data_IF_709898867790
#
_entry.id   IF_709898867790
#
_cell.length_a   1.000
_cell.length_b   1.000
_cell.length_c   1.000
_cell.angle_alpha   90.00
_cell.angle_beta   90.00
_cell.angle_gamma   90.00
#
_symmetry.space_group_name_H-M   'P 1'
#
loop_
_entity.id
_entity.type
_entity.pdbx_description
1 polymer ?
#
# COMPACT_ATOMS: atom_id res chain seq x y z
N UNK A 1 2.28 -22.50 25.19
CA UNK A 1 3.21 -21.58 25.11
C UNK A 1 4.45 -22.46 24.62
N UNK A 2 5.06 -21.78 24.21
CA UNK A 2 6.38 -22.47 23.69
C UNK A 2 7.89 -21.27 23.84
N UNK A 3 8.94 -21.59 24.20
CA UNK A 3 9.81 -20.75 24.64
C UNK A 3 10.17 -20.07 23.26
N UNK A 4 10.32 -18.93 23.90
CA UNK A 4 10.94 -17.71 22.66
C UNK A 4 12.26 -18.02 22.15
N UNK A 5 12.56 -18.05 21.32
CA UNK A 5 13.70 -18.07 20.50
C UNK A 5 14.52 -16.88 19.89
N UNK A 6 15.38 -16.30 20.16
CA UNK A 6 16.10 -15.28 19.44
C UNK A 6 15.93 -15.53 17.77
N UNK A 7 15.39 -14.34 17.09
CA UNK A 7 15.52 -14.23 15.43
C UNK A 7 16.70 -13.98 14.90
N UNK A 8 16.73 -14.77 13.79
CA UNK A 8 17.93 -14.07 13.37
C UNK A 8 18.50 -12.84 12.81
N UNK A 9 19.32 -11.70 13.27
CA UNK A 9 18.76 -10.69 12.80
C UNK A 9 19.59 -10.14 11.86
N UNK A 10 19.61 -8.75 11.00
CA UNK A 10 20.28 -8.58 9.97
C UNK A 10 20.53 -6.68 9.96
N UNK A 11 19.50 -6.10 8.80
CA UNK A 11 20.09 -5.07 8.67
C UNK A 11 19.41 -4.11 9.87
N UNK A 12 17.92 -4.87 10.37
CA UNK A 12 17.19 -3.65 11.25
C UNK A 12 18.13 -3.49 12.08
N UNK A 13 18.63 -4.29 13.02
CA UNK A 13 19.27 -4.29 14.47
C UNK A 13 20.82 -3.35 13.92
N UNK A 14 21.18 -3.21 12.70
CA UNK A 14 22.29 -2.14 12.02
C UNK A 14 21.79 -1.17 12.51
N UNK A 15 20.71 -0.92 11.47
CA UNK A 15 19.91 0.39 11.55
C UNK A 15 19.37 0.88 13.38
N UNK A 16 19.16 -0.01 13.69
CA UNK A 16 18.33 0.44 15.06
C UNK A 16 19.71 0.72 15.93
N UNK A 17 20.75 0.32 15.80
CA UNK A 17 22.50 0.24 16.37
C UNK A 17 22.65 1.81 16.32
N UNK A 18 22.38 1.91 14.70
CA UNK A 18 22.69 3.54 14.05
C UNK A 18 21.78 4.47 14.63
N UNK A 19 20.39 4.59 15.10
CA UNK A 19 19.63 5.25 15.64
C UNK A 19 20.07 5.63 17.35
N UNK A 20 20.27 4.39 17.62
CA UNK A 20 20.87 4.69 19.32
C UNK A 20 21.54 5.57 19.45
N UNK A 21 23.06 5.55 18.21
CA UNK A 21 24.14 6.04 18.39
C UNK A 21 23.83 7.71 18.62
N UNK A 22 22.61 7.81 17.18
CA UNK A 22 22.21 9.41 17.12
C UNK A 22 21.31 10.22 17.99
N UNK A 23 21.15 8.89 18.82
CA UNK A 23 20.02 9.43 19.94
C UNK A 23 18.14 9.59 18.85
N UNK A 24 18.14 9.13 18.00
CA UNK A 24 16.90 9.19 17.33
C UNK A 24 15.99 7.86 17.11
N UNK A 25 15.94 6.93 18.95
CA UNK A 25 15.38 5.86 19.02
C UNK A 25 13.67 6.18 18.93
N UNK A 26 13.25 7.32 19.00
CA UNK A 26 11.62 7.78 18.85
C UNK A 26 11.31 7.89 17.59
N UNK A 27 12.36 8.13 16.68
CA UNK A 27 12.28 8.43 15.03
C UNK A 27 11.65 6.75 14.71
N UNK A 28 12.57 6.18 14.81
CA UNK A 28 12.20 4.50 14.56
C UNK A 28 11.36 4.10 15.17
N UNK A 29 10.31 4.80 16.65
CA UNK A 29 9.49 3.98 17.03
C UNK A 29 8.43 4.90 15.76
N UNK A 30 8.66 5.57 15.78
CA UNK A 30 7.45 6.94 14.77
C UNK A 30 7.64 5.99 13.28
N UNK A 31 7.99 5.61 12.80
CA UNK A 31 8.37 5.60 11.30
C UNK A 31 9.01 6.59 10.38
N UNK A 32 9.47 7.59 11.14
CA UNK A 32 9.58 8.74 10.26
C UNK A 32 11.25 8.63 9.84
N UNK A 33 10.62 9.00 8.44
CA UNK A 33 12.43 9.18 6.69
C UNK A 33 12.96 8.22 7.25
N UNK A 34 14.37 8.08 7.61
CA UNK A 34 15.48 7.15 7.31
C UNK A 34 15.76 6.03 7.95
N UNK A 35 15.10 6.05 9.28
CA UNK A 35 15.25 5.11 10.56
C UNK A 35 14.05 4.45 10.44
N UNK A 36 13.07 4.22 9.96
CA UNK A 36 12.01 3.21 9.65
C UNK A 36 12.46 1.79 9.26
N UNK A 37 11.94 0.63 10.30
CA UNK A 37 12.40 -0.01 10.70
C UNK A 37 11.12 -1.16 9.88
N UNK A 38 10.87 -2.30 8.50
CA UNK A 38 10.10 -2.79 8.44
C UNK A 38 10.42 -4.31 7.24
N UNK A 39 9.38 -4.88 7.51
CA UNK A 39 9.91 -6.28 6.81
C UNK A 39 8.80 -5.62 5.09
N UNK A 40 9.01 -7.01 3.97
CA UNK A 40 7.91 -6.96 2.90
C UNK A 40 6.71 -6.70 2.82
N UNK A 41 6.50 -7.91 4.00
CA UNK A 41 5.47 -8.07 4.45
C UNK A 41 4.51 -7.12 5.46
N UNK A 42 4.94 -6.06 5.75
CA UNK A 42 4.47 -5.06 6.51
C UNK A 42 3.01 -4.43 6.40
N UNK A 43 2.02 -4.55 7.55
CA UNK A 43 0.53 -4.17 6.41
C UNK A 43 0.52 -2.85 6.34
N UNK A 44 1.16 -1.62 7.14
CA UNK A 44 1.30 -0.39 6.70
C UNK A 44 2.31 0.46 5.85
N UNK A 45 2.31 0.92 4.86
CA UNK A 45 3.14 2.34 4.44
C UNK A 45 3.55 3.43 5.21
N UNK A 46 4.89 3.72 5.37
CA UNK A 46 5.33 5.17 5.95
C UNK A 46 4.88 5.19 7.44
N UNK A 47 5.39 3.73 8.24
CA UNK A 47 5.54 3.73 9.19
C UNK A 47 6.41 2.10 9.82
N UNK A 48 7.11 2.42 11.06
CA UNK A 48 7.88 1.16 11.26
C UNK A 48 6.87 0.07 12.06
N UNK A 49 7.22 -0.86 11.80
CA UNK A 49 6.64 -2.22 11.82
C UNK A 49 7.23 -2.93 13.18
N UNK A 50 6.09 -2.53 14.42
CA UNK A 50 6.21 -2.89 15.96
C UNK A 50 6.74 -4.30 15.77
N UNK A 51 5.87 -5.00 15.26
CA UNK A 51 6.95 -6.76 15.76
C UNK A 51 8.00 -6.86 14.87
N UNK A 52 8.94 -6.10 13.94
CA UNK A 52 9.91 -6.03 13.36
C UNK A 52 10.79 -5.42 14.01
N UNK A 53 10.65 -4.01 14.87
CA UNK A 53 10.92 -3.65 16.03
C UNK A 53 11.37 -4.27 16.95
N UNK A 54 10.47 -4.90 17.64
CA UNK A 54 10.76 -5.87 19.22
C UNK A 54 11.03 -6.83 18.82
N UNK A 55 10.91 -7.67 17.67
CA UNK A 55 11.54 -9.35 17.62
C UNK A 55 13.05 -9.18 17.23
N UNK A 56 13.23 -7.89 16.19
CA UNK A 56 14.42 -8.19 15.43
C UNK A 56 15.33 -6.85 16.02
N UNK A 57 15.18 -6.15 16.93
CA UNK A 57 15.79 -5.09 17.32
C UNK A 57 15.62 -4.75 19.23
N UNK A 58 14.96 -5.31 19.75
CA UNK A 58 14.77 -4.64 20.99
C UNK A 58 15.06 -5.79 21.89
N UNK A 59 14.33 -6.92 21.32
CA UNK A 59 14.50 -8.14 22.02
C UNK A 59 15.93 -8.87 21.84
N UNK A 60 16.86 -8.58 21.04
CA UNK A 60 18.28 -9.35 20.67
C UNK A 60 18.87 -8.09 21.16
N UNK A 61 19.01 -6.97 21.35
CA UNK A 61 20.07 -5.84 22.19
C UNK A 61 19.51 -6.53 23.28
N UNK A 62 18.54 -6.88 24.17
CA UNK A 62 18.38 -6.95 25.79
C UNK A 62 19.25 -8.31 25.85
N UNK A 63 19.03 -9.56 25.40
CA UNK A 63 20.02 -10.56 25.20
C UNK A 63 21.24 -10.19 24.96
N UNK A 64 21.75 -9.13 24.27
CA UNK A 64 23.30 -8.95 23.98
C UNK A 64 23.75 -8.02 25.15
N UNK A 65 23.00 -7.38 26.62
CA UNK A 65 23.12 -7.16 27.43
C UNK A 65 22.62 -5.95 27.65
N UNK A 66 22.05 -5.13 27.21
CA UNK A 66 21.42 -3.33 26.52
C UNK A 66 20.20 -3.58 27.48
N UNK A 67 20.43 -3.96 28.92
CA UNK A 67 18.74 -3.93 30.02
C UNK A 67 18.21 -2.53 29.86
N UNK A 68 18.79 -1.36 29.68
CA UNK A 68 18.66 -0.33 29.87
C UNK A 68 17.61 0.34 28.25
N UNK A 69 17.36 -0.78 27.62
CA UNK A 69 16.80 -0.54 26.27
C UNK A 69 14.53 -0.37 27.11
N UNK A 70 14.62 -1.35 28.20
CA UNK A 70 13.55 -1.27 28.58
C UNK A 70 12.85 0.05 29.17
N UNK A 71 13.71 0.80 29.77
CA UNK A 71 13.67 2.05 30.22
C UNK A 71 13.53 3.25 29.04
N UNK A 72 14.44 2.73 28.01
CA UNK A 72 14.23 3.66 26.99
C UNK A 72 12.86 3.32 25.96
N UNK A 73 12.69 2.97 26.24
CA UNK A 73 11.67 2.01 25.32
C UNK A 73 10.17 2.65 26.57
N UNK A 74 10.18 2.33 27.51
CA UNK A 74 9.09 3.13 28.28
C UNK A 74 9.02 4.44 28.46
N UNK A 75 10.33 5.15 28.20
CA UNK A 75 10.38 6.70 28.46
C UNK A 75 9.70 6.96 26.39
N UNK A 76 10.09 6.74 25.84
CA UNK A 76 9.54 6.83 23.99
C UNK A 76 7.97 6.64 24.11
N UNK A 77 7.41 5.29 24.59
CA UNK A 77 5.90 5.11 24.55
C UNK A 77 5.46 5.95 25.17
N UNK A 78 5.88 6.63 27.08
CA UNK A 78 5.51 7.36 27.52
C UNK A 78 5.44 9.33 26.75
N UNK A 79 5.94 9.31 26.06
CA UNK A 79 6.07 10.66 25.16
C UNK A 79 5.08 10.66 24.11
N UNK A 80 5.10 9.25 23.99
CA UNK A 80 4.15 9.46 22.54
C UNK A 80 2.74 9.26 22.96
N UNK A 81 2.36 9.10 24.05
CA UNK A 81 1.30 9.05 24.74
C UNK A 81 0.89 10.33 25.12
N UNK A 82 1.84 11.24 25.61
CA UNK A 82 1.70 12.21 26.13
C UNK A 82 1.45 13.20 25.14
N UNK A 83 1.70 12.92 24.15
CA UNK A 83 1.81 13.84 22.51
C UNK A 83 0.37 14.00 21.94
N UNK A 84 -0.28 13.01 22.57
CA UNK A 84 -1.82 13.38 21.95
C UNK A 84 -1.53 12.90 20.75
N UNK A 85 -0.81 12.74 19.33
CA UNK A 85 -0.91 12.99 18.64
C UNK A 85 -0.92 11.53 17.90
N UNK A 86 -1.87 11.42 16.56
CA UNK A 86 -2.64 9.86 16.34
C UNK A 86 -1.57 8.90 15.71
N UNK A 87 -0.47 9.21 15.19
CA UNK A 87 0.10 8.18 14.61
C UNK A 87 1.20 7.84 15.52
N UNK A 88 0.97 8.64 17.17
CA UNK A 88 2.09 7.90 18.03
C UNK A 88 1.51 7.04 19.01
N UNK A 89 0.56 7.90 19.13
CA UNK A 89 -0.68 6.80 19.76
C UNK A 89 -1.23 5.33 19.40
N UNK A 90 -0.79 5.64 17.86
CA UNK A 90 -1.17 4.23 17.14
C UNK A 90 -0.01 3.10 17.33
N UNK A 91 1.27 4.15 17.37
CA UNK A 91 2.43 3.10 17.58
C UNK A 91 2.28 2.36 18.94
N UNK A 92 1.94 3.25 20.00
CA UNK A 92 1.53 2.90 21.28
C UNK A 92 0.58 1.61 21.60
N UNK A 93 -0.33 1.41 20.54
CA UNK A 93 -1.37 0.20 20.84
C UNK A 93 -0.74 -1.04 19.62
N UNK A 94 -0.18 -0.18 19.05
CA UNK A 94 0.25 -1.35 17.98
C UNK A 94 1.27 -1.88 18.58
N UNK A 95 2.08 -1.10 19.75
CA UNK A 95 3.13 -2.46 20.44
C UNK A 95 3.05 -3.14 21.11
N UNK A 96 2.09 -2.70 22.21
CA UNK A 96 0.91 -3.35 23.11
C UNK A 96 0.29 -4.34 22.36
N UNK A 97 -0.29 -4.28 20.85
CA UNK A 97 -1.00 -5.66 20.54
C UNK A 97 0.05 -6.58 19.88
N UNK A 98 1.16 -6.14 19.72
CA UNK A 98 2.20 -6.96 19.40
C UNK A 98 2.48 -7.90 20.67
N UNK A 99 3.05 -7.47 21.60
CA UNK A 99 3.22 -7.82 22.85
C UNK A 99 2.10 -8.75 23.67
N UNK A 100 1.01 -8.64 23.60
CA UNK A 100 0.05 -9.43 24.08
C UNK A 100 0.02 -10.23 23.06
N UNK A 101 0.11 -10.51 21.56
CA UNK A 101 0.35 -11.57 20.96
C UNK A 101 1.71 -12.46 21.86
N UNK A 102 2.53 -11.68 21.64
CA UNK A 102 4.00 -12.89 22.14
C UNK A 102 3.59 -13.30 23.33
N UNK A 103 2.86 -12.62 24.23
CA UNK A 103 2.80 -13.44 26.11
C UNK A 103 1.61 -14.23 25.87
N UNK A 104 0.73 -14.34 25.23
CA UNK A 104 -0.40 -15.48 24.79
C UNK A 104 0.60 -16.72 24.25
N UNK A 105 2.28 -16.57 23.11
CA UNK A 105 2.21 -17.86 22.30
C UNK A 105 3.31 -17.85 23.50
N UNK A 106 4.12 -17.33 24.22
CA UNK A 106 5.66 -17.40 24.90
C UNK A 106 5.34 -17.25 26.19
N UNK A 107 6.43 -18.01 26.34
CA UNK A 107 6.15 -18.47 27.87
C UNK A 107 8.15 -17.26 28.77
N UNK A 108 8.67 -17.01 27.75
CA UNK A 108 10.46 -16.73 28.56
C UNK A 108 10.37 -14.89 27.60
N UNK A 109 9.21 -14.32 27.34
CA UNK A 109 10.10 -13.39 26.84
C UNK A 109 10.92 -12.21 27.40
N UNK A 110 12.46 -11.41 26.68
CA UNK A 110 13.39 -10.80 27.08
C UNK A 110 12.60 -9.89 28.16
N UNK A 111 11.60 -9.06 27.52
CA UNK A 111 10.58 -8.06 28.88
C UNK A 111 9.63 -7.74 28.38
N UNK A 112 8.83 -7.22 28.64
CA UNK A 112 7.30 -6.32 28.67
C UNK A 112 7.58 -5.45 29.19
N UNK A 113 6.49 -3.96 28.74
CA UNK A 113 6.08 -2.76 29.07
C UNK A 113 4.53 -3.17 29.79
N UNK A 114 4.40 -2.85 31.40
CA UNK A 114 3.03 -2.55 31.72
C UNK A 114 2.34 -1.60 30.74
N UNK A 115 0.96 -1.95 30.25
CA UNK A 115 0.48 -1.36 29.49
C UNK A 115 -0.50 -0.08 30.85
N UNK A 116 -0.40 -0.90 32.05
CA UNK A 116 -1.46 -0.50 33.14
C UNK A 116 -0.84 1.12 33.48
N UNK A 117 -0.30 1.61 33.16
CA UNK A 117 0.32 3.21 33.95
C UNK A 117 0.40 3.83 32.59
N UNK A 118 -0.55 3.29 31.38
CA UNK A 118 -0.82 4.62 29.93
C UNK A 118 -2.61 4.35 29.92
N UNK A 119 -3.15 3.85 30.79
CA UNK A 119 -4.64 3.77 30.61
C UNK A 119 -5.26 4.47 30.48
N UNK A 120 -5.04 5.78 31.38
CA UNK A 120 -5.64 7.24 31.61
C UNK A 120 -5.67 7.58 30.24
N UNK A 121 -4.17 7.86 30.62
CA UNK A 121 -3.89 8.97 29.28
C UNK A 121 -4.05 8.31 28.33
N UNK A 122 -3.96 7.24 27.64
CA UNK A 122 -4.74 6.57 26.15
C UNK A 122 -5.98 7.03 25.98
N UNK A 123 -6.85 6.88 27.22
CA UNK A 123 -8.07 7.16 26.82
C UNK A 123 -8.66 8.01 26.87
N UNK A 124 -7.50 9.33 27.09
CA UNK A 124 -7.85 10.65 27.18
C UNK A 124 -7.44 11.50 26.25
N UNK A 125 -6.94 11.02 25.34
CA UNK A 125 -6.08 11.25 24.26
C UNK A 125 -6.96 10.60 23.13
N UNK A 126 -7.93 9.53 23.20
CA UNK A 126 -9.11 9.01 22.12
C UNK A 126 -9.90 9.60 22.40
N UNK A 127 -10.27 10.15 23.13
CA UNK A 127 -11.65 11.29 23.10
C UNK A 127 -11.79 12.25 22.69
N UNK A 128 -10.24 13.03 23.05
CA UNK A 128 -9.91 13.96 22.09
C UNK A 128 -10.11 14.23 20.65
N UNK A 129 -9.21 12.92 20.34
CA UNK A 129 -9.06 12.69 18.51
C UNK A 129 -10.47 12.30 18.60
N UNK A 130 -11.45 12.31 18.89
CA UNK A 130 -13.00 11.56 17.82
C UNK A 130 -13.75 12.88 17.17
N UNK A 131 -12.82 13.81 16.75
CA UNK A 131 -12.91 14.65 15.31
C UNK A 131 -12.51 13.76 14.33
N UNK A 132 -11.17 12.99 14.39
CA UNK A 132 -10.39 12.17 12.95
C UNK A 132 -11.43 10.83 12.55
N UNK A 133 -12.44 11.19 13.32
CA UNK A 133 -13.69 9.74 12.19
C UNK A 133 -13.12 9.10 11.20
N UNK A 134 -12.64 9.98 10.45
CA UNK A 134 -12.29 9.13 8.91
C UNK A 134 -11.10 8.52 8.71
N UNK A 135 -10.10 8.17 10.14
CA UNK A 135 -8.69 8.02 9.91
C UNK A 135 -8.81 6.89 9.96
N UNK A 136 -7.92 6.05 9.16
CA UNK A 136 -7.14 4.42 9.93
C UNK A 136 -7.14 4.23 10.33
N UNK A 137 -6.33 4.65 11.15
CA UNK A 137 -5.56 4.48 12.40
C UNK A 137 -5.96 4.42 13.07
N UNK A 138 -6.78 5.97 13.60
CA UNK A 138 -8.15 6.08 14.49
C UNK A 138 -8.61 4.94 14.40
N UNK A 139 -9.26 4.10 13.07
CA UNK A 139 -10.13 2.79 13.57
C UNK A 139 -9.54 2.16 14.03
N UNK A 140 -8.51 1.88 13.80
CA UNK A 140 -7.30 0.25 14.23
C UNK A 140 -6.96 0.73 16.12
N UNK A 141 -6.88 1.41 16.20
CA UNK A 141 -6.84 2.54 17.63
C UNK A 141 -8.44 1.78 18.37
N UNK A 142 -9.20 2.19 18.02
CA UNK A 142 -10.37 2.06 18.61
C UNK A 142 -10.25 0.50 18.53
N UNK A 143 -9.87 -0.12 17.64
CA UNK A 143 -10.23 -1.60 17.29
C UNK A 143 -9.61 -2.35 18.63
N UNK A 144 -8.38 -1.64 18.93
CA UNK A 144 -7.29 -2.77 19.98
C UNK A 144 -8.16 -1.86 21.19
N UNK A 145 -8.37 -0.44 21.64
CA UNK A 145 -8.98 -0.34 23.13
C UNK A 145 -10.19 -1.25 23.12
N UNK A 146 -10.75 -1.69 22.30
CA UNK A 146 -12.06 -2.70 22.27
C UNK A 146 -11.80 -3.98 22.49
N UNK A 147 -10.26 -4.76 22.63
CA UNK A 147 -10.14 -6.12 22.96
C UNK A 147 -9.36 -6.23 23.68
N UNK A 148 -8.48 -5.17 24.24
CA UNK A 148 -7.72 -5.17 25.58
C UNK A 148 -8.84 -5.05 26.58
N UNK A 149 -8.50 -6.47 27.62
CA UNK A 149 -9.67 -6.03 28.34
C UNK A 149 -9.53 -4.76 30.14
N UNK A 150 -8.03 -4.83 29.70
CA UNK A 150 -7.34 -3.50 30.84
C UNK A 150 -8.08 -2.40 30.05
N UNK A 151 -8.65 -1.68 29.33
CA UNK A 151 -9.38 -0.46 29.09
C UNK A 151 -10.89 -1.09 29.91
N UNK A 152 -11.41 -1.68 29.62
CA UNK A 152 -12.80 -2.08 30.36
C UNK A 152 -12.64 -2.08 31.87
N UNK A 153 -11.63 -2.78 32.36
CA UNK A 153 -11.30 -2.71 33.26
C UNK A 153 -11.17 -1.59 34.22
N UNK A 154 -10.78 -0.90 33.46
CA UNK A 154 -10.30 0.88 34.03
C UNK A 154 -11.69 1.72 33.68
N UNK A 155 -12.07 1.55 32.94
CA UNK A 155 -13.03 3.11 32.88
C UNK A 155 -14.21 2.51 31.37
N UNK A 156 -15.00 1.34 31.99
CA UNK A 156 -15.97 0.54 31.15
C UNK A 156 -16.73 1.97 30.12
N UNK A 157 -17.36 3.02 31.06
CA UNK A 157 -18.13 3.81 30.70
C UNK A 157 -17.33 4.90 29.93
N UNK A 158 -16.06 5.31 29.77
CA UNK A 158 -15.37 5.76 28.45
C UNK A 158 -15.15 4.98 27.21
N UNK A 159 -15.25 3.59 27.33
CA UNK A 159 -14.82 2.56 26.51
C UNK A 159 -16.57 2.73 25.74
N UNK A 160 -17.27 2.69 26.41
CA UNK A 160 -18.39 2.13 25.55
C UNK A 160 -18.56 3.55 24.92
N UNK A 161 -18.26 5.04 25.21
CA UNK A 161 -18.44 6.00 24.08
C UNK A 161 -17.62 6.42 23.11
N UNK A 162 -16.07 6.06 23.42
CA UNK A 162 -15.25 5.48 22.61
C UNK A 162 -16.05 4.31 21.44
N UNK A 163 -16.88 3.32 21.48
CA UNK A 163 -17.58 2.36 21.28
C UNK A 163 -18.80 2.58 20.22
N UNK A 164 -19.47 3.89 20.74
CA UNK A 164 -20.71 4.35 20.28
C UNK A 164 -19.91 5.72 19.21
N UNK A 165 -19.03 6.47 18.91
CA UNK A 165 -18.18 7.09 17.65
C UNK A 165 -17.90 5.78 16.97
N UNK A 166 -17.62 4.68 16.99
CA UNK A 166 -17.01 3.71 15.85
C UNK A 166 -18.52 3.35 15.23
N UNK A 167 -19.79 2.90 16.03
CA UNK A 167 -21.20 2.86 15.56
C UNK A 167 -21.55 3.86 14.75
N UNK A 168 -21.29 5.40 15.27
CA UNK A 168 -21.81 6.32 14.19
C UNK A 168 -20.71 6.30 13.12
N UNK A 169 -19.58 5.97 12.73
CA UNK A 169 -18.95 6.25 11.83
C UNK A 169 -19.31 5.34 11.07
N UNK A 170 -19.72 3.53 11.41
CA UNK A 170 -19.83 2.39 10.46
C UNK A 170 -21.37 2.69 9.35
N UNK A 171 -22.53 3.67 10.68
CA UNK A 171 -23.31 3.79 9.83
C UNK A 171 -23.56 5.03 9.31
N UNK A 172 -22.49 5.71 8.81
CA UNK A 172 -22.60 6.78 7.83
C UNK A 172 -22.48 5.94 6.42
N UNK A 173 -23.57 6.54 5.49
CA UNK A 173 -23.04 5.69 3.95
C UNK A 173 -21.36 6.01 3.59
N UNK A 174 -20.17 4.71 3.35
CA UNK A 174 -19.36 5.00 2.56
C UNK A 174 -20.36 5.08 1.28
N UNK A 175 -19.39 6.06 0.40
CA UNK A 175 -19.31 5.98 -0.65
C UNK A 175 -18.43 5.19 -1.25
N UNK A 176 -18.66 3.71 -1.40
CA UNK A 176 -17.82 3.05 -2.12
C UNK A 176 -17.26 3.32 -3.28
N UNK A 177 -16.40 4.24 -3.78
CA UNK A 177 -15.91 4.25 -4.84
C UNK A 177 -16.03 2.52 -5.48
N UNK A 178 -16.49 2.93 -6.90
CA UNK A 178 -16.44 1.66 -8.03
C UNK A 178 -15.25 1.48 -8.09
N UNK A 179 -14.93 0.02 -8.84
CA UNK A 179 -13.47 -0.67 -8.88
C UNK A 179 -12.74 0.46 -10.23
N UNK A 180 -13.70 1.15 -11.00
CA UNK A 180 -13.06 1.73 -12.21
C UNK A 180 -12.46 3.11 -11.76
N UNK A 181 -13.42 3.64 -10.59
CA UNK A 181 -12.85 4.99 -9.54
C UNK A 181 -11.42 4.69 -8.97
N UNK A 182 -11.38 3.57 -8.22
CA UNK A 182 -10.34 2.99 -7.94
C UNK A 182 -8.87 2.55 -8.66
N UNK A 183 -9.19 2.12 -10.11
CA UNK A 183 -8.23 1.77 -11.03
C UNK A 183 -8.72 2.07 -12.03
N UNK A 184 -8.66 3.13 -12.39
CA UNK A 184 -8.64 3.47 -14.11
C UNK A 184 -7.99 3.21 -14.88
N UNK A 185 -9.21 2.92 -15.99
CA UNK A 185 -7.73 2.20 -17.17
C UNK A 185 -7.56 3.72 -17.81
N UNK A 186 -6.15 3.86 -17.77
CA UNK A 186 -5.74 5.18 -18.59
C UNK A 186 -5.45 4.47 -19.46
N UNK A 187 -6.42 4.74 -21.03
CA UNK A 187 -6.28 4.72 -22.12
C UNK A 187 -7.38 5.61 -22.83
N UNK A 188 -6.61 6.90 -23.07
CA UNK A 188 -7.63 7.43 -24.22
C UNK A 188 -7.84 7.23 -25.51
N UNK A 189 -9.00 6.86 -26.10
CA UNK A 189 -9.04 6.56 -27.55
C UNK A 189 -9.10 7.33 -28.33
N UNK A 190 -9.38 8.35 -28.05
CA UNK A 190 -9.44 10.04 -29.16
C UNK A 190 -8.19 10.25 -29.55
N UNK A 191 -7.08 10.03 -28.79
CA UNK A 191 -5.61 10.07 -29.03
C UNK A 191 -4.82 9.31 -29.66
N UNK A 192 -4.14 9.69 -30.91
CA UNK A 192 -2.59 8.89 -31.44
C UNK A 192 -1.35 9.31 -30.27
N UNK A 193 -1.03 8.41 -30.04
CA UNK A 193 0.22 8.26 -28.78
C UNK A 193 1.39 8.67 -29.23
N UNK A 194 1.96 8.11 -30.48
CA UNK A 194 3.08 8.72 -31.39
C UNK A 194 2.53 8.06 -32.75
N UNK A 195 3.38 9.06 -33.43
CA UNK A 195 3.47 8.59 -34.94
C UNK A 195 4.58 9.18 -35.86
N UNK A 196 5.68 8.15 -36.45
CA UNK A 196 6.68 7.93 -37.27
C UNK A 196 7.09 7.83 -38.30
N UNK A 197 8.41 7.77 -39.22
CA UNK A 197 8.14 7.06 -40.64
C UNK A 197 9.18 6.38 -40.33
N UNK A 198 9.62 5.04 -40.51
CA UNK A 198 10.80 4.02 -40.76
C UNK A 198 10.63 3.06 -41.98
N UNK A 199 11.95 3.12 -42.27
CA UNK A 199 12.13 2.39 -44.11
C UNK A 199 10.92 2.51 -44.86
N UNK A 200 10.27 3.35 -44.96
CA UNK A 200 8.87 3.66 -46.00
C UNK A 200 8.00 3.22 -45.42
N UNK A 201 7.51 2.89 -43.69
CA UNK A 201 6.28 2.89 -43.20
C UNK A 201 6.16 3.74 -42.93
N UNK A 202 5.09 3.89 -41.94
CA UNK A 202 4.11 4.80 -40.99
C UNK A 202 3.93 3.86 -40.09
N UNK A 203 4.88 4.10 -39.32
CA UNK A 203 4.15 3.77 -37.96
C UNK A 203 3.83 4.63 -36.34
N UNK A 204 2.69 3.88 -35.96
CA UNK A 204 2.15 4.24 -34.81
C UNK A 204 2.49 3.62 -33.39
N UNK A 205 2.90 4.38 -32.89
CA UNK A 205 3.29 3.08 -30.93
C UNK A 205 1.76 3.56 -30.46
N UNK A 206 1.38 2.65 -30.22
CA UNK A 206 -0.14 2.66 -28.80
C UNK A 206 0.57 1.49 -27.43
N UNK A 207 0.63 2.76 -26.58
CA UNK A 207 1.28 2.12 -25.24
C UNK A 207 -0.68 1.80 -23.99
N UNK A 208 -0.63 0.79 -23.38
CA UNK A 208 -1.12 0.01 -22.66
C UNK A 208 -0.50 0.18 -21.38
N UNK A 209 -0.12 0.55 -20.72
CA UNK A 209 0.61 1.10 -19.37
C UNK A 209 -0.92 0.34 -18.28
N UNK A 210 -2.19 -0.55 -18.16
CA UNK A 210 -2.58 -0.49 -17.76
C UNK A 210 -2.33 -2.37 -16.67
N UNK A 211 -2.57 -2.35 -15.78
CA UNK A 211 -2.94 -4.08 -14.86
C UNK A 211 -4.46 -4.61 -15.49
N UNK A 212 -3.62 -5.93 -16.18
CA UNK A 212 -5.16 -6.92 -16.82
C UNK A 212 -5.85 -6.97 -15.41
N UNK A 213 -6.50 -6.67 -14.86
CA UNK A 213 -7.66 -6.91 -13.50
C UNK A 213 -9.20 -7.80 -14.15
N UNK A 214 -9.17 -9.02 -13.46
CA UNK A 214 -10.53 -10.31 -13.78
C UNK A 214 -11.42 -9.03 -13.39
N UNK A 215 -11.66 -8.19 -12.44
CA UNK A 215 -12.98 -7.15 -12.37
C UNK A 215 -13.15 -6.57 -13.43
N UNK A 216 -12.23 -5.73 -13.89
CA UNK A 216 -12.37 -4.90 -15.20
C UNK A 216 -11.89 -4.91 -16.58
N UNK A 217 -11.62 -6.14 -16.27
CA UNK A 217 -11.08 -6.83 -18.08
C UNK A 217 -12.19 -6.48 -19.29
N UNK A 218 -13.39 -6.82 -19.01
CA UNK A 218 -14.83 -6.19 -20.24
C UNK A 218 -14.42 -4.92 -20.48
N UNK A 219 -13.93 -3.70 -19.20
CA UNK A 219 -13.69 -2.25 -19.97
C UNK A 219 -12.76 -2.25 -20.39
N UNK A 220 -11.60 -2.73 -20.02
CA UNK A 220 -10.47 -2.72 -20.16
C UNK A 220 -10.30 -3.27 -21.63
N UNK A 221 -10.85 -4.31 -22.52
CA UNK A 221 -11.27 -4.51 -23.35
C UNK A 221 -11.96 -3.75 -24.77
N UNK A 222 -13.05 -2.73 -23.97
CA UNK A 222 -13.55 -1.91 -24.33
C UNK A 222 -12.82 -0.79 -24.74
N UNK A 223 -12.34 -0.53 -24.18
CA UNK A 223 -11.33 0.52 -23.75
C UNK A 223 -9.86 0.51 -25.31
N UNK A 224 -9.66 -0.43 -25.45
CA UNK A 224 -8.50 -1.18 -25.93
C UNK A 224 -9.21 -0.88 -27.53
N UNK A 225 -10.16 -1.77 -27.82
CA UNK A 225 -10.61 -2.06 -29.00
C UNK A 225 -11.29 -0.45 -29.42
N UNK A 226 -11.82 0.20 -28.73
CA UNK A 226 -11.88 1.67 -29.17
C UNK A 226 -10.73 2.68 -29.53
N UNK A 227 -9.87 2.64 -28.75
CA UNK A 227 -8.08 3.02 -29.00
C UNK A 227 -7.62 2.47 -30.48
N UNK A 228 -8.40 0.96 -30.74
CA UNK A 228 -7.54 0.62 -31.62
C UNK A 228 -8.56 1.10 -32.87
N UNK A 229 -9.47 0.93 -32.94
CA UNK A 229 -10.43 1.59 -33.87
C UNK A 229 -9.78 3.02 -34.64
N UNK A 230 -9.80 3.49 -33.88
CA UNK A 230 -9.47 4.96 -33.66
C UNK A 230 -8.10 5.26 -34.06
N UNK A 231 -7.40 4.35 -34.43
CA UNK A 231 -6.10 4.02 -34.47
C UNK A 231 -6.23 3.72 -36.67
N UNK A 232 -7.15 2.80 -36.94
CA UNK A 232 -7.39 1.83 -37.58
C UNK A 232 -8.42 3.38 -38.47
N UNK A 233 -9.28 3.96 -37.91
CA UNK A 233 -9.78 5.08 -38.33
C UNK A 233 -8.82 6.35 -38.97
N UNK A 234 -8.04 6.46 -38.35
CA UNK A 234 -7.01 7.51 -38.78
C UNK A 234 -6.12 7.16 -40.08
N UNK A 235 -5.80 6.36 -39.76
CA UNK A 235 -4.79 5.64 -40.87
C UNK A 235 -6.13 5.49 -42.01
N UNK A 236 -7.30 4.96 -42.01
CA UNK A 236 -8.28 4.96 -43.53
C UNK A 236 -8.81 6.23 -43.68
N UNK A 237 -9.38 7.02 -42.97
CA UNK A 237 -9.05 8.65 -43.50
C UNK A 237 -8.00 9.69 -43.35
N UNK A 238 -6.84 8.98 -43.55
CA UNK A 238 -5.54 9.34 -44.52
C UNK A 238 -5.46 11.04 -43.38
N UNK A 239 -5.76 10.81 -42.10
CA UNK A 239 -5.48 12.53 -41.33
C UNK A 239 -4.20 12.12 -41.44
N UNK A 240 -2.93 11.60 -41.51
CA UNK A 240 -1.77 11.66 -41.51
C UNK A 240 -1.31 12.41 -43.14
N UNK A 241 -1.68 12.36 -44.03
CA UNK A 241 -1.01 12.63 -45.51
C UNK A 241 -0.73 14.35 -45.32
N UNK A 242 -1.33 15.30 -44.95
CA UNK A 242 -0.88 16.26 -44.75
C UNK A 242 0.99 16.57 -43.93
N UNK A 243 0.91 15.83 -43.42
CA UNK A 243 2.52 15.75 -42.62
C UNK A 243 3.55 14.85 -42.91
N UNK A 244 2.94 13.28 -43.37
CA UNK A 244 4.04 12.42 -43.50
C UNK A 244 3.79 12.00 -45.26
N UNK A 245 3.09 12.32 -46.31
CA UNK A 245 2.19 11.79 -47.54
C UNK A 245 1.91 10.69 -47.35
N UNK A 246 1.85 9.80 -48.28
CA UNK A 246 0.66 8.85 -48.68
C UNK A 246 1.34 7.38 -49.25
N UNK A 247 2.88 7.59 -49.63
CA UNK A 247 3.54 6.84 -49.86
C UNK A 247 4.30 5.30 -49.58
N UNK A 248 3.47 5.03 -48.58
CA UNK A 248 3.67 3.75 -47.69
C UNK A 248 3.60 2.86 -48.15
N UNK A 249 4.77 1.70 -48.34
CA UNK A 249 4.54 0.45 -48.50
C UNK A 249 3.70 -0.45 -47.50
N UNK A 250 3.42 0.01 -46.11
CA UNK A 250 2.70 -0.66 -45.02
C UNK A 250 2.28 0.37 -43.73
N UNK A 251 1.73 0.30 -43.22
CA UNK A 251 1.11 0.79 -42.18
C UNK A 251 1.14 0.30 -41.27
N UNK A 252 1.78 0.40 -39.93
CA UNK A 252 2.24 -0.48 -38.59
C UNK A 252 1.60 -0.11 -37.39
N UNK A 253 0.93 -0.74 -36.57
CA UNK A 253 0.22 0.07 -35.23
C UNK A 253 1.23 -0.79 -34.60
N UNK A 254 2.39 -0.52 -33.64
CA UNK A 254 3.14 -1.08 -32.79
C UNK A 254 2.32 -0.80 -31.25
N UNK A 255 1.53 -2.22 -30.97
CA UNK A 255 1.17 -2.38 -29.95
C UNK A 255 1.86 -3.07 -28.60
N UNK A 256 2.34 -1.63 -27.84
CA UNK A 256 2.73 -2.09 -26.44
C UNK A 256 2.16 -2.46 -25.26
N UNK A 257 2.25 -3.51 -24.23
CA UNK A 257 1.78 -3.30 -23.18
C UNK A 257 2.99 -3.47 -22.10
N UNK A 258 2.58 -2.62 -21.24
CA UNK A 258 3.61 -2.69 -19.77
C UNK A 258 3.22 -4.12 -18.89
N UNK A 259 2.32 -4.45 -18.74
CA UNK A 259 1.66 -5.84 -18.17
C UNK A 259 1.16 -6.95 -19.53
N UNK A 260 1.65 -8.09 -19.36
CA UNK A 260 0.55 -8.85 -20.07
C UNK A 260 -0.44 -9.17 -19.91
N UNK A 261 -1.30 -9.24 -21.09
CA UNK A 261 -2.61 -9.06 -21.38
C UNK A 261 -2.89 -10.34 -20.49
N UNK A 262 -4.36 -10.33 -20.18
CA UNK A 262 -4.91 -11.79 -20.32
C UNK A 262 -5.48 -12.47 -21.76
N UNK A 263 -5.98 -14.20 -21.59
CA UNK A 263 -6.20 -14.96 -22.28
C UNK A 263 -7.04 -14.37 -23.48
N UNK A 264 -8.35 -13.54 -22.88
CA UNK A 264 -9.23 -12.93 -23.80
C UNK A 264 -8.79 -11.94 -24.36
N UNK A 265 -7.35 -10.88 -23.92
CA UNK A 265 -6.82 -9.54 -24.39
C UNK A 265 -6.43 -10.66 -25.43
N UNK A 266 -5.49 -11.53 -25.45
CA UNK A 266 -4.90 -12.07 -26.63
C UNK A 266 -5.66 -12.46 -27.56
N UNK A 267 -6.63 -13.52 -26.96
CA UNK A 267 -7.76 -14.13 -28.30
C UNK A 267 -8.18 -12.68 -28.88
N UNK A 268 -8.66 -11.26 -28.04
CA UNK A 268 -9.20 -10.81 -28.88
C UNK A 268 -7.83 -9.55 -30.03
N UNK A 269 -6.79 -9.57 -29.43
CA UNK A 269 -5.97 -9.55 -30.66
C UNK A 269 -5.45 -10.39 -31.95
N UNK A 270 -5.39 -11.38 -31.10
CA UNK A 270 -5.46 -12.62 -32.89
C UNK A 270 -6.76 -11.75 -33.73
N UNK A 271 -7.68 -11.97 -33.03
CA UNK A 271 -9.12 -11.33 -33.83
C UNK A 271 -9.29 -10.14 -34.73
N UNK A 272 -8.25 -9.05 -34.68
CA UNK A 272 -8.05 -7.76 -34.92
C UNK A 272 -7.06 -7.74 -35.90
N UNK A 273 -5.83 -8.73 -35.57
CA UNK A 273 -5.13 -9.38 -36.95
C UNK A 273 -5.33 -9.83 -37.65
N UNK A 274 -6.66 -10.86 -37.67
CA UNK A 274 -7.06 -11.28 -38.66
C UNK A 274 -8.09 -10.08 -39.75
N UNK A 275 -8.66 -9.43 -38.65
CA UNK A 275 -9.74 -8.85 -39.45
C UNK A 275 -8.88 -7.39 -40.65
N UNK A 276 -7.62 -7.43 -40.11
CA UNK A 276 -6.52 -6.27 -40.60
C UNK A 276 -5.74 -7.00 -41.92
N UNK A 277 -5.83 -8.72 -41.62
CA UNK A 277 -5.23 -9.62 -42.84
C UNK A 277 -5.70 -8.93 -44.30
N UNK A 278 -6.48 -8.55 -44.82
CA UNK A 278 -6.92 -7.91 -46.38
C UNK A 278 -6.60 -6.08 -46.43
N UNK A 279 -6.02 -5.34 -45.74
CA UNK A 279 -5.57 -4.25 -45.25
C UNK A 279 -4.26 -4.12 -45.66
N UNK A 280 -3.39 -3.01 -45.77
CA UNK A 280 -2.38 -2.34 -45.73
C UNK A 280 -1.78 -2.00 -44.03
N UNK A 281 -2.85 -2.52 -43.68
CA UNK A 281 -2.69 -2.14 -41.50
C UNK A 281 -1.96 -3.76 -40.87
N UNK A 282 -1.18 -3.20 -40.32
CA UNK A 282 -0.33 -4.50 -39.44
C UNK A 282 -0.60 -4.12 -38.46
N UNK A 283 -1.06 -4.33 -37.57
CA UNK A 283 -0.98 -4.98 -35.55
C UNK A 283 -0.06 -5.73 -35.65
N UNK A 284 1.17 -4.89 -35.12
CA UNK A 284 2.59 -5.95 -34.15
C UNK A 284 2.37 -5.42 -33.01
N UNK A 285 1.97 -6.61 -32.16
CA UNK A 285 1.77 -6.43 -30.43
C UNK A 285 3.07 -6.91 -29.85
N UNK A 286 3.68 -6.07 -28.68
CA UNK A 286 4.94 -6.76 -27.70
C UNK A 286 4.02 -6.54 -26.37
N UNK A 287 4.78 -8.27 -26.09
CA UNK A 287 3.82 -8.06 -24.67
C UNK A 287 5.78 -8.21 -23.90
N UNK A 288 5.63 -7.58 -22.50
CA UNK A 288 6.48 -7.77 -21.47
C UNK A 288 6.59 -9.41 -21.53
N UNK A 289 8.56 -10.17 -21.25
CA UNK A 289 8.92 -11.07 -20.75
C UNK A 289 8.37 -11.32 -19.30
#
# INVERSE_FOLDING_TARGET
MKDYQPVKTGWELEKYKQAIKEGKEDEVFLGDGEFMIRHRESFFEGITDMEVLIRYCLFPLYEEGDRDIVRRTENILKDFVASGEINKLYQVLSYFSVQSSLIEHFTNLPFFIDISVYLRNILENVVNLANTKGDKKFSLIINWISQFPEFREYDNEVVENILSIRRELANKPQVVPSLEEIFPIELDPTKIDSIGVVENHLEMLLLDSNKWRKPLEKQHLLKLQEKLNNYIHFIESKQYVDSYGDDFTEKVINLTFQYAPSDNGLAFLVQVQKVLQPTDIRLKVVVPE
#
